data_IF_980691380117
#
_entry.id   IF_980691380117
#
_cell.length_a   1.000
_cell.length_b   1.000
_cell.length_c   1.000
_cell.angle_alpha   90.00
_cell.angle_beta   90.00
_cell.angle_gamma   90.00
#
_symmetry.space_group_name_H-M   'P 1'
#
loop_
_entity.id
_entity.type
_entity.pdbx_description
1 polymer ?
#
# COMPACT_ATOMS: atom_id res chain seq x y z
N UNK A 1 41.14 -15.59 28.39
CA UNK A 1 40.50 -16.50 27.30
C UNK A 1 39.29 -15.70 27.06
N UNK A 2 39.25 -14.61 25.29
CA UNK A 2 38.68 -14.17 25.11
C UNK A 2 37.99 -14.74 24.00
N UNK A 3 36.50 -14.69 24.04
CA UNK A 3 35.68 -16.00 22.85
C UNK A 3 34.32 -15.57 23.16
N UNK A 4 34.13 -14.10 22.51
CA UNK A 4 32.84 -13.62 22.03
C UNK A 4 32.70 -13.73 20.55
N UNK A 5 32.19 -15.43 19.97
CA UNK A 5 31.83 -15.13 19.00
C UNK A 5 30.99 -14.53 18.72
N UNK A 6 31.25 -13.05 18.53
CA UNK A 6 29.75 -11.81 18.20
C UNK A 6 29.54 -12.68 16.83
N UNK A 7 28.15 -13.55 16.34
CA UNK A 7 28.26 -13.68 15.01
C UNK A 7 27.20 -12.46 14.90
N UNK A 8 28.05 -11.61 13.92
CA UNK A 8 27.64 -10.24 13.73
C UNK A 8 26.73 -10.50 12.18
N UNK A 9 25.01 -9.66 12.26
CA UNK A 9 24.41 -9.84 11.46
C UNK A 9 24.91 -10.01 10.24
N UNK A 10 25.03 -10.82 9.24
CA UNK A 10 25.27 -11.10 7.84
C UNK A 10 24.62 -11.89 6.94
N UNK A 11 23.14 -11.41 6.80
CA UNK A 11 22.62 -12.03 5.94
C UNK A 11 23.18 -11.99 4.01
N UNK A 12 22.78 -12.91 3.60
CA UNK A 12 23.13 -12.83 2.21
C UNK A 12 22.15 -12.12 1.26
N UNK A 13 20.97 -11.60 1.26
CA UNK A 13 19.89 -11.35 0.78
C UNK A 13 19.17 -10.16 1.29
N UNK A 14 19.90 -9.02 0.56
CA UNK A 14 19.19 -7.69 1.00
C UNK A 14 17.78 -7.50 0.79
N UNK A 15 17.29 -6.82 1.59
CA UNK A 15 15.87 -6.61 2.19
C UNK A 15 14.89 -6.20 0.87
N UNK A 16 15.25 -5.45 -0.06
CA UNK A 16 14.74 -4.58 -1.31
C UNK A 16 15.17 -5.38 -1.90
N UNK A 17 16.31 -5.40 -2.75
CA UNK A 17 16.49 -6.32 -4.21
C UNK A 17 16.16 -7.55 -3.93
N UNK A 18 16.17 -8.78 -2.79
CA UNK A 18 15.86 -9.78 -3.05
C UNK A 18 14.98 -10.29 -2.16
N UNK A 19 14.38 -9.80 -1.12
CA UNK A 19 13.20 -9.83 -0.69
C UNK A 19 12.07 -9.30 -1.20
N UNK A 20 12.01 -8.25 -1.06
CA UNK A 20 10.44 -7.39 -1.14
C UNK A 20 9.92 -7.31 -2.72
N UNK A 21 11.33 -7.25 -3.21
CA UNK A 21 10.69 -6.93 -5.06
C UNK A 21 10.28 -8.47 -5.15
N UNK A 22 11.11 -9.28 -5.33
CA UNK A 22 10.30 -10.94 -5.29
C UNK A 22 8.91 -10.93 -5.00
N UNK A 23 8.71 -10.31 -4.08
CA UNK A 23 7.25 -10.73 -3.50
C UNK A 23 6.08 -9.70 -3.66
N UNK A 24 6.58 -8.47 -4.26
CA UNK A 24 6.04 -7.41 -5.05
C UNK A 24 5.66 -7.75 -6.46
N UNK A 25 6.76 -8.40 -6.93
CA UNK A 25 6.34 -8.98 -8.71
C UNK A 25 5.04 -10.07 -8.56
N UNK A 26 5.06 -11.07 -7.41
CA UNK A 26 3.93 -12.04 -7.47
C UNK A 26 2.94 -11.17 -7.47
N UNK A 27 2.71 -10.19 -6.93
CA UNK A 27 1.55 -8.95 -6.58
C UNK A 27 0.78 -8.05 -7.80
N UNK A 28 2.50 -8.09 -8.45
CA UNK A 28 2.14 -6.76 -9.80
C UNK A 28 0.99 -7.41 -10.29
N UNK A 29 0.05 -8.79 -10.60
CA UNK A 29 -1.25 -9.21 -11.61
C UNK A 29 -2.20 -8.95 -10.98
N UNK A 30 -2.33 -9.04 -9.31
CA UNK A 30 -3.31 -9.32 -8.58
C UNK A 30 -3.90 -7.20 -8.33
N UNK A 31 -2.43 -6.47 -8.04
CA UNK A 31 -2.86 -5.30 -7.73
C UNK A 31 -3.14 -3.96 -8.94
N UNK A 32 -3.52 -2.98 -8.84
CA UNK A 32 -3.40 -1.81 -9.93
C UNK A 32 -1.89 -1.48 -9.37
N UNK A 33 -1.49 -1.21 -10.84
CA UNK A 33 0.75 -0.63 -11.25
C UNK A 33 0.78 0.26 -10.00
N UNK A 34 -0.18 1.32 -9.95
CA UNK A 34 0.44 2.61 -9.22
C UNK A 34 0.19 1.96 -8.07
N UNK A 35 -0.41 1.21 -7.27
CA UNK A 35 0.09 0.50 -5.50
C UNK A 35 1.11 -0.10 -5.27
N UNK A 36 1.03 -0.55 -6.82
CA UNK A 36 2.78 -1.90 -6.81
C UNK A 36 4.21 -0.47 -6.42
N UNK A 37 3.83 0.12 -7.51
CA UNK A 37 4.83 0.83 -7.52
C UNK A 37 4.99 2.18 -6.59
N UNK A 38 3.85 2.65 -5.66
CA UNK A 38 4.53 3.35 -4.45
C UNK A 38 4.86 2.56 -3.45
N UNK A 39 4.16 1.30 -3.06
CA UNK A 39 5.01 0.63 -1.91
C UNK A 39 6.23 0.24 -2.21
N UNK A 40 6.43 0.22 -3.67
CA UNK A 40 7.94 -0.09 -3.53
C UNK A 40 8.80 1.18 -3.41
N UNK A 41 8.33 2.29 -3.57
CA UNK A 41 8.88 3.92 -3.26
C UNK A 41 9.02 3.99 -1.89
N UNK A 42 7.36 3.59 -1.27
CA UNK A 42 7.94 3.48 0.09
C UNK A 42 8.88 2.80 0.59
N UNK A 43 9.03 1.66 0.48
CA UNK A 43 9.91 0.85 0.99
C UNK A 43 11.45 1.28 1.05
N UNK A 44 11.76 2.15 -0.48
CA UNK A 44 12.60 2.19 -1.26
C UNK A 44 13.39 3.50 -0.14
N UNK A 45 12.58 4.18 -0.05
CA UNK A 45 12.54 5.69 1.06
C UNK A 45 12.81 5.24 2.62
N UNK A 46 12.56 3.98 2.93
CA UNK A 46 12.27 3.67 4.40
C UNK A 46 13.81 3.07 4.77
N UNK A 47 14.70 2.18 3.36
CA UNK A 47 15.83 1.32 2.90
C UNK A 47 17.25 2.89 3.18
N UNK A 48 16.74 3.80 2.34
CA UNK A 48 17.47 5.06 2.18
C UNK A 48 17.97 5.82 3.48
N UNK A 49 16.56 5.90 4.34
CA UNK A 49 16.73 6.47 5.39
C UNK A 49 17.36 6.14 6.60
N UNK A 50 16.81 4.90 6.52
CA UNK A 50 17.41 4.23 7.92
C UNK A 50 18.30 3.11 7.75
N UNK A 51 18.83 3.33 5.73
CA UNK A 51 20.17 2.18 5.92
C UNK A 51 20.31 0.89 6.25
N UNK A 52 19.39 0.16 6.13
CA UNK A 52 19.14 -1.60 6.71
C UNK A 52 19.78 -2.30 4.90
N UNK A 53 19.98 -1.74 3.81
CA UNK A 53 20.84 -2.41 3.51
C UNK A 53 22.04 -3.38 3.38
N UNK A 54 21.95 -4.45 3.05
CA UNK A 54 23.13 -4.87 3.43
C UNK A 54 24.00 -4.16 2.15
N UNK A 55 24.46 -3.21 1.29
CA UNK A 55 25.22 -2.71 0.39
C UNK A 55 25.68 -1.46 0.99
N UNK A 56 26.01 -1.64 2.02
CA UNK A 56 26.78 -0.63 2.35
C UNK A 56 26.18 0.33 3.89
N UNK A 57 24.74 -0.39 4.36
CA UNK A 57 23.95 -0.42 5.60
C UNK A 57 24.29 -1.27 6.44
N UNK A 58 23.54 -0.83 7.77
CA UNK A 58 23.46 -2.29 9.06
C UNK A 58 21.67 -2.60 8.52
N UNK A 59 21.58 -4.22 8.63
CA UNK A 59 20.34 -4.88 7.95
C UNK A 59 19.89 -4.33 9.38
N UNK A 60 20.16 -4.40 10.61
CA UNK A 60 19.96 -4.19 11.82
C UNK A 60 18.40 -2.89 11.90
N UNK A 61 19.17 -2.13 11.52
CA UNK A 61 19.15 -0.87 11.36
C UNK A 61 17.08 -1.13 10.93
N UNK A 62 16.61 -1.83 9.98
CA UNK A 62 15.22 -1.98 9.48
C UNK A 62 14.25 -2.24 10.76
N UNK A 63 14.66 -2.94 12.17
CA UNK A 63 14.03 -2.74 13.23
C UNK A 63 13.46 -1.52 13.83
N UNK A 64 14.45 0.06 13.39
CA UNK A 64 14.13 1.12 13.76
C UNK A 64 13.18 1.47 12.47
N UNK A 65 12.83 1.27 11.27
CA UNK A 65 12.11 1.46 10.58
C UNK A 65 10.81 0.80 11.00
N UNK A 66 10.66 -0.50 11.50
CA UNK A 66 9.20 -0.48 11.80
C UNK A 66 8.42 0.08 12.50
N UNK A 67 9.36 0.68 13.30
CA UNK A 67 9.17 1.74 15.07
C UNK A 67 8.85 3.20 14.24
N UNK A 68 9.15 3.32 13.01
CA UNK A 68 8.57 4.56 12.63
C UNK A 68 7.49 5.15 11.74
N UNK A 69 7.56 6.29 11.85
CA UNK A 69 6.14 6.93 11.09
C UNK A 69 6.04 6.24 9.58
N UNK A 70 7.14 6.57 8.70
CA UNK A 70 7.26 6.09 7.13
C UNK A 70 6.66 4.83 7.08
N UNK A 71 6.98 4.03 8.35
CA UNK A 71 6.21 2.33 8.27
C UNK A 71 4.93 2.43 8.79
N UNK A 72 4.30 3.06 9.20
CA UNK A 72 3.44 3.01 9.77
C UNK A 72 2.42 4.26 8.98
N UNK A 73 2.78 4.59 7.88
CA UNK A 73 2.02 4.95 6.62
C UNK A 73 2.29 4.38 5.79
N UNK A 74 3.09 2.99 5.55
CA UNK A 74 2.98 2.09 4.34
C UNK A 74 1.72 1.26 5.19
N UNK A 75 2.34 0.73 6.39
CA UNK A 75 0.92 -0.04 6.62
C UNK A 75 -0.44 0.82 6.79
N UNK A 76 -0.49 1.52 6.81
CA UNK A 76 -1.94 1.99 6.47
C UNK A 76 -2.49 2.10 5.08
N UNK A 77 -1.36 2.48 4.14
CA UNK A 77 -1.47 2.74 2.67
C UNK A 77 -1.92 1.32 1.95
N UNK A 78 -1.03 0.21 2.28
CA UNK A 78 -1.34 -0.90 2.31
C UNK A 78 -2.65 -1.63 2.87
N UNK A 79 -3.11 -1.63 3.83
CA UNK A 79 -4.58 -1.79 4.38
C UNK A 79 -5.56 -0.91 3.69
N UNK A 80 -5.39 -0.15 3.23
CA UNK A 80 -6.17 0.97 2.33
C UNK A 80 -6.05 0.61 1.15
N UNK A 81 -5.26 0.12 0.55
CA UNK A 81 -4.88 -0.43 -0.85
C UNK A 81 -5.47 -1.92 -1.48
N UNK A 82 -5.53 -2.41 -0.16
CA UNK A 82 -5.92 -4.32 0.01
C UNK A 82 -4.76 -5.03 0.21
N UNK A 83 -3.44 -4.05 0.01
CA UNK A 83 -1.75 -4.38 -0.52
C UNK A 83 -1.19 -5.26 1.09
N UNK A 84 -2.06 -4.81 2.47
CA UNK A 84 -2.15 -5.79 3.47
C UNK A 84 -1.18 -6.79 3.42
N UNK A 85 -1.78 -7.87 2.85
CA UNK A 85 -1.20 -9.51 2.81
C UNK A 85 0.17 -9.26 1.90
N UNK A 86 0.07 -8.73 1.19
CA UNK A 86 1.23 -8.25 0.49
C UNK A 86 2.70 -7.87 1.36
N UNK A 87 2.03 -6.70 1.91
CA UNK A 87 3.51 -6.47 2.80
C UNK A 87 3.82 -7.11 4.47
N UNK A 88 2.89 -8.14 4.54
CA UNK A 88 2.80 -9.20 5.04
C UNK A 88 3.57 -10.53 4.93
N UNK A 89 3.33 -11.23 3.57
CA UNK A 89 4.42 -12.04 2.82
C UNK A 89 5.65 -11.09 2.74
N UNK A 90 6.34 -9.93 2.86
CA UNK A 90 7.53 -9.47 2.35
C UNK A 90 8.33 -9.80 4.09
N UNK A 91 7.58 -9.60 4.76
CA UNK A 91 7.96 -9.71 6.13
C UNK A 91 7.76 -11.58 6.74
N UNK A 92 7.16 -12.06 6.25
CA UNK A 92 7.47 -13.36 6.20
C UNK A 92 8.93 -14.24 6.03
N UNK A 93 9.24 -13.29 4.51
CA UNK A 93 10.05 -13.60 3.02
C UNK A 93 11.50 -13.35 4.13
N UNK A 94 11.55 -11.88 5.06
CA UNK A 94 12.35 -11.58 5.95
C UNK A 94 12.70 -12.21 6.80
N UNK A 95 11.63 -12.70 7.96
CA UNK A 95 11.96 -13.39 8.89
C UNK A 95 12.21 -14.52 8.49
N UNK A 96 12.49 -15.27 7.38
CA UNK A 96 12.40 -16.49 7.14
C UNK A 96 14.30 -17.10 6.37
N UNK A 97 14.60 -15.41 5.74
CA UNK A 97 15.92 -15.58 5.29
C UNK A 97 16.83 -14.70 6.46
N UNK A 98 16.07 -14.34 7.41
CA UNK A 98 17.46 -13.75 8.43
C UNK A 98 17.20 -14.27 9.61
N UNK A 99 16.51 -15.49 9.66
CA UNK A 99 16.46 -16.52 10.97
C UNK A 99 17.72 -16.54 11.77
N UNK A 100 18.65 -17.39 10.43
CA UNK A 100 20.01 -17.68 10.94
C UNK A 100 21.62 -16.32 11.47
N UNK A 101 21.39 -15.64 10.46
CA UNK A 101 22.35 -14.45 10.60
C UNK A 101 22.05 -13.41 11.30
N UNK A 102 20.94 -12.90 11.31
CA UNK A 102 20.21 -12.11 12.14
C UNK A 102 18.56 -12.04 12.89
N UNK A 103 18.81 -13.06 13.79
CA UNK A 103 17.83 -13.59 14.76
C UNK A 103 17.14 -12.07 15.30
N UNK A 104 17.73 -11.53 15.73
CA UNK A 104 16.64 -9.55 15.92
C UNK A 104 16.20 -9.42 15.20
N UNK A 105 16.57 -9.42 13.52
CA UNK A 105 15.48 -8.68 12.50
C UNK A 105 14.26 -9.88 12.29
N UNK A 106 14.60 -10.91 12.67
CA UNK A 106 13.36 -12.05 12.08
C UNK A 106 12.81 -12.00 12.81
N UNK A 107 12.73 -12.06 14.06
CA UNK A 107 12.41 -11.72 15.34
C UNK A 107 11.29 -10.53 15.29
N UNK A 108 11.69 -9.18 15.11
CA UNK A 108 11.11 -8.04 14.77
C UNK A 108 10.11 -7.98 13.86
N UNK A 109 10.72 -8.67 12.70
CA UNK A 109 9.46 -9.31 11.44
C UNK A 109 8.23 -9.84 11.62
N UNK A 110 8.52 -10.92 12.31
CA UNK A 110 7.57 -11.92 12.57
C UNK A 110 6.60 -11.19 14.32
N UNK A 111 7.14 -10.36 14.77
CA UNK A 111 6.52 -9.43 15.84
C UNK A 111 5.86 -8.78 14.70
N UNK A 112 6.13 -7.80 13.81
CA UNK A 112 5.63 -7.35 13.07
C UNK A 112 4.12 -7.43 12.25
N UNK A 113 4.64 -8.75 11.77
CA UNK A 113 3.55 -9.65 11.06
C UNK A 113 2.55 -10.24 12.04
N UNK A 114 2.40 -10.48 13.52
CA UNK A 114 1.39 -10.63 14.26
C UNK A 114 0.30 -9.60 14.53
N UNK A 115 1.43 -8.50 14.45
CA UNK A 115 1.03 -7.12 14.77
C UNK A 115 -0.32 -6.73 13.55
N UNK A 116 0.26 -6.79 11.93
CA UNK A 116 -0.51 -6.86 11.16
C UNK A 116 -1.66 -7.46 11.18
N UNK A 117 -1.78 -8.85 11.23
CA UNK A 117 -2.49 -9.32 11.58
C UNK A 117 -3.60 -9.36 12.71
N UNK A 118 -3.19 -9.16 13.91
CA UNK A 118 -4.05 -8.38 15.16
C UNK A 118 -4.88 -7.18 14.73
N UNK A 119 -4.18 -6.06 13.81
CA UNK A 119 -4.78 -5.01 12.67
C UNK A 119 -5.72 -5.37 11.97
N UNK A 120 -5.42 -6.07 11.30
CA UNK A 120 -6.18 -6.73 10.06
C UNK A 120 -7.36 -7.51 10.53
N UNK A 121 -7.22 -8.62 11.43
CA UNK A 121 -8.58 -9.39 12.58
C UNK A 121 -9.43 -7.71 13.17
N UNK A 122 -8.85 -6.64 13.33
CA UNK A 122 -9.83 -5.63 13.87
C UNK A 122 -10.52 -4.86 12.73
N UNK A 123 -9.49 -4.88 11.63
CA UNK A 123 -10.26 -3.84 10.82
C UNK A 123 -11.21 -4.89 9.80
N UNK A 124 -11.06 -6.05 9.98
CA UNK A 124 -12.12 -7.21 9.32
C UNK A 124 -13.08 -7.60 10.51
N UNK A 125 -13.12 -7.40 11.54
CA UNK A 125 -14.13 -7.41 12.80
C UNK A 125 -14.55 -6.17 13.25
N UNK A 126 -14.19 -4.84 12.71
CA UNK A 126 -14.46 -3.58 12.91
C UNK A 126 -13.96 -3.01 11.40
N UNK A 127 -14.89 -3.09 11.04
CA UNK A 127 -14.83 -1.31 10.21
C UNK A 127 -16.11 -1.47 9.22
N UNK A 128 -17.36 -1.00 9.22
CA UNK A 128 -18.40 -0.40 8.75
C UNK A 128 -17.67 0.25 7.53
N UNK A 129 -17.81 -0.05 6.39
CA UNK A 129 -17.40 1.33 5.42
C UNK A 129 -18.28 2.61 5.42
N UNK A 130 -17.11 3.24 5.50
CA UNK A 130 -17.50 4.75 5.63
C UNK A 130 -16.76 5.85 4.71
N UNK A 131 -17.59 7.24 4.78
CA UNK A 131 -17.02 8.19 3.64
C UNK A 131 -15.58 8.47 4.25
N UNK A 132 -15.45 8.79 5.62
CA UNK A 132 -14.15 9.13 5.69
C UNK A 132 -12.80 8.15 5.63
N UNK A 133 -13.11 6.59 5.55
CA UNK A 133 -12.13 5.85 4.92
C UNK A 133 -11.67 5.71 3.10
N UNK A 134 -13.05 6.01 2.77
CA UNK A 134 -13.01 6.11 1.49
C UNK A 134 -12.38 7.53 0.81
N UNK A 135 -12.42 8.56 1.47
CA UNK A 135 -11.80 9.94 1.36
C UNK A 135 -10.28 9.68 1.71
N UNK A 136 -9.87 9.02 3.00
CA UNK A 136 -8.31 8.64 2.92
C UNK A 136 -7.99 7.77 1.83
N UNK A 137 -8.27 6.80 1.37
CA UNK A 137 -8.08 5.86 0.30
C UNK A 137 -7.55 6.41 -0.94
N UNK A 138 -8.90 7.35 -1.34
CA UNK A 138 -8.58 7.72 -2.48
C UNK A 138 -7.47 9.18 -2.12
N UNK A 139 -7.56 9.91 -1.67
CA UNK A 139 -6.03 10.96 -1.32
C UNK A 139 -5.09 10.37 -1.15
N UNK A 140 -4.44 9.20 -0.59
CA UNK A 140 -3.56 8.55 -0.48
C UNK A 140 -3.39 8.01 -1.92
N UNK A 141 -4.29 7.59 -2.88
CA UNK A 141 -3.95 6.83 -3.99
C UNK A 141 -3.56 8.57 -5.39
N UNK A 142 -3.54 9.69 -4.66
CA UNK A 142 -3.76 11.25 -5.28
C UNK A 142 -4.76 11.59 -5.90
N UNK A 143 -6.06 11.19 -5.80
CA UNK A 143 -7.13 11.54 -6.57
C UNK A 143 -7.16 12.82 -5.66
N UNK A 144 -7.60 13.87 -6.56
CA UNK A 144 -8.47 15.33 -5.48
C UNK A 144 -9.64 15.02 -5.49
N UNK A 145 -9.69 14.37 -3.91
CA UNK A 145 -11.17 14.20 -3.47
C UNK A 145 -11.85 15.68 -2.82
N UNK A 146 -13.29 15.89 -3.41
CA UNK A 146 -13.98 17.32 -2.43
C UNK A 146 -15.37 16.21 -1.44
N UNK A 147 -14.92 16.50 -0.20
CA UNK A 147 -16.14 16.14 0.52
C UNK A 147 -17.20 16.97 0.21
N UNK A 148 -18.54 16.94 -0.17
CA UNK A 148 -19.59 16.97 -0.29
C UNK A 148 -21.26 17.02 -0.18
N UNK A 149 -21.86 16.78 0.99
CA UNK A 149 -23.32 16.53 0.76
C UNK A 149 -23.68 15.00 1.14
N UNK A 150 -22.27 14.68 2.33
CA UNK A 150 -22.68 13.27 2.38
C UNK A 150 -22.45 12.49 1.12
N UNK A 151 -21.60 12.52 -0.04
CA UNK A 151 -20.83 12.30 -1.13
C UNK A 151 -19.20 12.46 -1.00
N UNK A 152 -18.93 11.81 -1.56
CA UNK A 152 -17.26 12.57 -2.09
C UNK A 152 -17.23 12.28 -3.97
N UNK A 153 -16.71 13.77 -4.19
CA UNK A 153 -16.30 13.77 -5.49
C UNK A 153 -15.07 13.82 -5.56
N UNK A 154 -14.96 12.91 -7.04
CA UNK A 154 -13.18 12.95 -7.34
C UNK A 154 -13.44 13.40 -8.97
N UNK A 155 -12.16 14.70 -9.23
CA UNK A 155 -12.20 15.30 -10.42
C UNK A 155 -10.79 14.33 -10.99
N UNK A 156 -10.96 14.12 -12.19
CA UNK A 156 -10.03 13.41 -13.43
C UNK A 156 -9.89 13.77 -14.49
N UNK A 157 -10.62 15.60 -14.40
CA UNK A 157 -10.17 16.08 -15.65
C UNK A 157 -11.93 16.39 -16.53
N UNK A 158 -12.05 14.85 -17.14
CA UNK A 158 -13.18 14.81 -18.43
C UNK A 158 -14.22 13.83 -17.38
N UNK A 159 -14.07 13.41 -16.64
CA UNK A 159 -14.65 12.30 -15.96
C UNK A 159 -14.01 12.99 -14.27
N UNK A 160 -16.16 13.27 -14.00
CA UNK A 160 -15.89 13.27 -12.59
C UNK A 160 -17.16 11.78 -11.77
N UNK A 161 -16.15 11.89 -10.85
CA UNK A 161 -16.70 10.52 -10.13
C UNK A 161 -17.18 11.16 -9.04
N UNK A 162 -18.70 10.87 -8.80
CA UNK A 162 -19.54 11.08 -7.48
C UNK A 162 -19.72 9.23 -6.52
N UNK A 163 -19.21 9.91 -5.49
CA UNK A 163 -19.71 8.08 -4.69
C UNK A 163 -20.45 8.74 -3.41
N UNK A 164 -21.21 8.12 -3.20
CA UNK A 164 -22.24 8.16 -1.84
C UNK A 164 -21.99 5.89 -1.37
N UNK A 165 -22.35 6.47 0.37
CA UNK A 165 -22.47 5.68 0.74
C UNK A 165 -24.09 5.27 1.22
N UNK A 166 -24.35 4.33 1.20
CA UNK A 166 -25.80 3.72 2.06
C UNK A 166 -25.48 2.63 2.67
N UNK A 167 -25.92 2.84 3.86
CA UNK A 167 -25.41 1.46 4.94
C UNK A 167 -24.20 1.05 4.28
N UNK A 168 -23.73 -0.24 3.93
CA UNK A 168 -22.58 -1.04 3.41
C UNK A 168 -22.23 -1.09 1.97
N UNK A 169 -23.38 -0.59 1.39
CA UNK A 169 -23.25 0.07 -0.29
C UNK A 169 -22.53 1.00 -0.69
N UNK A 170 -21.81 1.08 -1.57
CA UNK A 170 -21.33 2.31 -2.46
C UNK A 170 -22.29 2.44 -3.77
N UNK A 171 -22.81 3.32 -3.52
CA UNK A 171 -23.41 4.17 -4.93
C UNK A 171 -22.16 4.63 -5.87
N UNK A 172 -22.03 4.78 -6.59
CA UNK A 172 -21.13 5.64 -7.69
C UNK A 172 -21.89 6.16 -8.80
N UNK A 173 -21.74 7.16 -9.50
CA UNK A 173 -21.99 8.20 -10.37
C UNK A 173 -20.89 8.21 -11.12
N UNK A 174 -20.57 8.16 -12.09
CA UNK A 174 -19.95 8.37 -13.36
C UNK A 174 -20.62 9.78 -14.29
N UNK A 175 -19.85 10.92 -14.56
CA UNK A 175 -19.68 11.91 -15.41
C UNK A 175 -18.96 12.56 -15.81
N UNK A 176 -19.44 12.11 -17.37
CA UNK A 176 -18.24 12.41 -18.29
C UNK A 176 -18.25 13.66 -19.09
N UNK A 177 -17.77 14.69 -18.76
CA UNK A 177 -17.79 15.95 -19.37
C UNK A 177 -17.09 16.18 -20.86
N UNK A 178 -17.68 17.31 -21.43
CA UNK A 178 -17.28 17.38 -22.99
C UNK A 178 -17.80 18.55 -23.62
N UNK A 179 -16.96 18.88 -24.74
CA UNK A 179 -17.86 20.09 -25.72
C UNK A 179 -18.22 19.54 -27.15
N UNK A 180 -19.37 20.41 -27.43
CA UNK A 180 -20.10 19.90 -28.80
C UNK A 180 -20.44 21.12 -29.85
N UNK A 181 -19.93 21.26 -30.66
CA UNK A 181 -20.98 22.51 -31.15
C UNK A 181 -22.28 22.54 -31.53
N UNK A 182 -22.56 20.96 -32.02
CA UNK A 182 -23.56 20.31 -32.32
C UNK A 182 -24.35 19.57 -31.62
N UNK A 183 -26.09 19.60 -31.92
CA UNK A 183 -26.66 18.70 -31.05
C UNK A 183 -26.29 17.02 -31.43
N UNK A 184 -26.01 16.87 -33.02
CA UNK A 184 -25.74 15.50 -33.42
C UNK A 184 -24.23 14.93 -33.04
N UNK A 185 -23.22 16.04 -32.29
CA UNK A 185 -22.50 15.93 -31.85
C UNK A 185 -22.43 15.31 -30.40
N UNK A 186 -23.24 15.46 -29.86
CA UNK A 186 -23.66 15.09 -28.34
C UNK A 186 -24.25 13.72 -28.10
N UNK A 187 -25.28 13.85 -29.73
CA UNK A 187 -25.74 12.41 -29.55
C UNK A 187 -25.07 11.20 -30.09
N UNK A 188 -24.16 11.72 -30.46
CA UNK A 188 -23.04 10.49 -31.51
C UNK A 188 -21.74 10.58 -30.02
N UNK A 189 -21.95 10.93 -29.01
CA UNK A 189 -20.85 10.68 -28.09
C UNK A 189 -21.77 9.86 -26.84
N UNK A 190 -23.02 10.12 -26.74
CA UNK A 190 -24.50 9.09 -26.21
C UNK A 190 -24.22 7.61 -26.65
N UNK A 191 -24.27 7.67 -27.80
CA UNK A 191 -24.53 6.27 -28.20
C UNK A 191 -23.09 5.32 -28.01
N UNK A 192 -22.01 5.60 -28.05
CA UNK A 192 -21.04 5.13 -27.55
C UNK A 192 -21.13 5.05 -26.41
N UNK A 193 -21.70 5.80 -25.36
CA UNK A 193 -21.85 5.07 -24.00
C UNK A 193 -22.38 4.31 -23.91
N UNK A 194 -23.73 3.52 -24.63
CA UNK A 194 -24.42 2.96 -24.59
C UNK A 194 -23.88 0.95 -24.80
N UNK A 195 -22.68 1.10 -25.64
CA UNK A 195 -22.40 0.16 -25.85
C UNK A 195 -21.47 -0.72 -24.81
N UNK A 196 -20.98 0.21 -23.51
CA UNK A 196 -20.58 -0.46 -22.35
C UNK A 196 -21.97 -1.20 -21.51
#
# INVERSE_FOLDING_TARGET
MSGENGKGCRPSRDFLRYIANRVIARYAAKLPASVVEDIRDMLGRGEDKYRFSIYGGDPRNIVKYFDSEEWRDLVEYAANTGALSMLMEILDALAAEYRRECPEVAEAAEREVERLKAGEEKLGRREELSLERIYRMLSLAGYRVESKDGTLEVDEGLIKLIIKLEGQTLEYTICKSGRSKTLEGVLSKLSKIREL
#
